data_IF_796365606524
#
_entry.id   IF_796365606524
#
_cell.length_a   1.000
_cell.length_b   1.000
_cell.length_c   1.000
_cell.angle_alpha   90.00
_cell.angle_beta   90.00
_cell.angle_gamma   90.00
#
_symmetry.space_group_name_H-M   'P 1'
#
loop_
_entity.id
_entity.type
_entity.pdbx_description
1 polymer ?
#
# COMPACT_ATOMS: atom_id res chain seq x y z
N UNK A 1 57.70 -31.41 61.66
CA UNK A 1 57.15 -29.83 61.19
C UNK A 1 56.56 -31.01 59.99
N UNK A 2 54.77 -30.86 60.42
CA UNK A 2 54.30 -31.11 59.21
C UNK A 2 53.17 -29.60 58.70
N UNK A 3 53.15 -29.30 57.96
CA UNK A 3 52.63 -28.09 57.07
C UNK A 3 50.95 -28.97 57.09
N UNK A 4 49.94 -28.51 57.34
CA UNK A 4 48.42 -28.82 57.05
C UNK A 4 48.09 -27.99 55.89
N UNK A 5 47.74 -28.42 54.95
CA UNK A 5 46.48 -27.85 53.56
C UNK A 5 45.20 -27.79 54.28
N UNK A 6 44.62 -26.29 53.83
CA UNK A 6 43.13 -26.82 53.76
C UNK A 6 42.72 -26.60 52.56
N UNK A 7 41.95 -26.96 51.99
CA UNK A 7 41.27 -26.28 50.32
C UNK A 7 40.19 -25.68 50.50
N UNK A 8 40.44 -24.38 49.94
CA UNK A 8 38.94 -23.40 50.27
C UNK A 8 37.99 -24.02 48.72
N UNK A 9 37.02 -24.09 49.50
CA UNK A 9 35.65 -24.27 48.81
C UNK A 9 34.92 -23.14 48.07
N UNK A 10 34.87 -22.99 46.58
CA UNK A 10 34.83 -22.19 46.10
C UNK A 10 33.29 -21.88 45.44
N UNK A 11 32.47 -21.80 46.19
CA UNK A 11 30.72 -22.06 46.06
C UNK A 11 30.51 -21.24 44.69
N UNK A 12 30.56 -21.70 43.44
CA UNK A 12 29.85 -21.08 42.05
C UNK A 12 28.72 -20.66 42.39
N UNK A 13 27.79 -19.57 42.15
CA UNK A 13 26.73 -19.22 41.87
C UNK A 13 26.11 -19.07 40.44
N UNK A 14 25.75 -20.44 39.89
CA UNK A 14 25.09 -20.44 38.92
C UNK A 14 23.80 -19.49 38.78
N UNK A 15 23.81 -18.06 38.32
CA UNK A 15 22.60 -17.75 38.16
C UNK A 15 22.38 -18.11 36.52
N UNK A 16 20.86 -18.84 36.81
CA UNK A 16 20.19 -19.58 36.17
C UNK A 16 19.27 -17.90 35.31
N UNK A 17 19.75 -17.58 34.65
CA UNK A 17 18.83 -16.21 33.70
C UNK A 17 18.03 -16.77 33.25
N UNK A 18 17.08 -17.14 33.50
CA UNK A 18 15.30 -17.29 32.44
C UNK A 18 15.31 -16.37 31.36
N UNK A 19 15.67 -16.56 30.14
CA UNK A 19 15.80 -16.27 28.85
C UNK A 19 13.97 -16.43 28.66
N UNK A 20 12.70 -15.90 28.99
CA UNK A 20 11.72 -15.72 28.53
C UNK A 20 11.53 -15.63 27.57
N UNK A 21 11.83 -16.47 26.14
CA UNK A 21 11.65 -16.59 24.56
C UNK A 21 10.24 -16.53 24.90
N UNK A 22 10.08 -14.74 24.38
CA UNK A 22 8.31 -14.90 23.86
C UNK A 22 8.63 -15.61 22.34
N UNK A 23 8.47 -16.07 22.30
CA UNK A 23 7.42 -17.15 21.14
C UNK A 23 6.69 -16.00 20.54
N UNK A 24 7.31 -14.69 19.50
CA UNK A 24 5.58 -14.39 18.71
C UNK A 24 4.57 -15.45 18.32
N UNK A 25 3.58 -15.08 18.53
CA UNK A 25 2.93 -16.84 17.85
C UNK A 25 3.28 -15.89 16.60
N UNK A 26 3.37 -17.50 15.93
CA UNK A 26 3.52 -17.21 14.24
C UNK A 26 1.84 -17.55 14.36
N UNK A 27 1.68 -16.27 13.52
CA UNK A 27 0.07 -16.12 12.76
C UNK A 27 0.35 -17.51 12.08
N UNK A 28 -1.26 -18.33 12.56
CA UNK A 28 -1.04 -19.99 11.45
C UNK A 28 -1.74 -19.44 10.18
N UNK A 29 -0.47 -18.90 9.16
CA UNK A 29 -1.33 -18.89 7.44
C UNK A 29 -2.67 -19.64 7.36
N UNK A 30 -3.76 -18.76 7.18
CA UNK A 30 -4.67 -19.37 7.02
C UNK A 30 -4.66 -20.57 5.85
N UNK A 31 -4.69 -21.46 5.87
CA UNK A 31 -4.83 -22.77 4.32
C UNK A 31 -5.89 -22.31 3.41
N UNK A 32 -6.53 -21.24 3.22
CA UNK A 32 -7.31 -20.90 2.47
C UNK A 32 -7.16 -19.47 1.88
N UNK A 33 -7.80 -19.03 0.98
CA UNK A 33 -7.54 -17.92 0.36
C UNK A 33 -8.56 -16.98 0.99
N UNK A 34 -7.44 -15.92 1.35
CA UNK A 34 -8.32 -14.69 2.01
C UNK A 34 -9.10 -13.60 1.27
N UNK A 35 -10.38 -12.81 1.98
CA UNK A 35 -10.95 -12.24 0.65
C UNK A 35 -10.73 -10.64 1.26
N UNK A 36 -11.05 -9.63 0.73
CA UNK A 36 -10.64 -8.53 0.88
C UNK A 36 -11.18 -7.99 0.41
N UNK A 37 -11.61 -6.21 0.86
CA UNK A 37 -12.21 -5.22 0.34
C UNK A 37 -11.65 -3.52 0.71
N UNK A 38 -11.98 -3.12 -0.12
CA UNK A 38 -11.80 -1.25 0.09
C UNK A 38 -13.09 -0.51 0.92
N UNK A 39 -13.14 0.20 1.74
CA UNK A 39 -14.17 0.95 1.86
C UNK A 39 -13.86 2.39 2.29
N UNK A 40 -14.47 3.83 1.82
CA UNK A 40 -14.33 5.14 2.56
C UNK A 40 -15.66 4.87 3.45
N UNK A 41 -14.88 5.11 5.06
CA UNK A 41 -16.15 5.09 5.85
C UNK A 41 -16.08 6.42 6.06
N UNK A 42 -18.01 6.99 6.46
CA UNK A 42 -18.45 8.01 6.78
C UNK A 42 -19.07 7.74 7.69
N UNK A 43 -18.83 8.91 9.12
CA UNK A 43 -19.57 8.93 10.23
C UNK A 43 -21.53 9.03 9.65
N UNK A 44 -21.63 7.92 10.64
CA UNK A 44 -23.16 7.71 10.67
C UNK A 44 -23.86 6.52 9.29
N UNK A 45 -22.73 6.43 8.90
CA UNK A 45 -23.50 4.89 7.63
C UNK A 45 -23.63 3.39 8.34
N UNK A 46 -24.54 2.86 7.88
CA UNK A 46 -25.09 1.38 8.95
C UNK A 46 -23.96 0.82 8.65
N UNK A 47 -22.21 1.09 9.38
CA UNK A 47 -21.26 -0.15 8.86
C UNK A 47 -21.46 -1.33 9.39
N UNK A 48 -22.08 -1.66 10.44
CA UNK A 48 -22.76 -2.94 11.54
C UNK A 48 -23.36 -3.41 10.02
N UNK A 49 -24.24 -3.19 9.02
CA UNK A 49 -24.52 -3.61 8.37
C UNK A 49 -23.54 -4.19 7.26
N UNK A 50 -22.59 -3.23 6.76
CA UNK A 50 -21.47 -3.54 6.09
C UNK A 50 -20.84 -4.61 6.44
N UNK A 51 -20.58 -4.59 7.46
CA UNK A 51 -19.59 -6.00 8.15
C UNK A 51 -20.47 -7.09 8.30
N UNK A 52 -21.41 -6.76 8.34
CA UNK A 52 -22.37 -8.38 8.40
C UNK A 52 -22.59 -9.08 6.91
N UNK A 53 -23.12 -8.24 6.14
CA UNK A 53 -22.58 -8.63 4.39
C UNK A 53 -20.99 -9.50 4.75
N UNK A 54 -20.01 -8.41 4.72
CA UNK A 54 -19.00 -9.17 4.61
C UNK A 54 -18.98 -10.37 5.46
N UNK A 55 -19.28 -10.46 6.51
CA UNK A 55 -18.83 -11.95 7.22
C UNK A 55 -20.00 -13.10 6.22
N UNK A 56 -21.34 -12.54 6.26
CA UNK A 56 -22.22 -13.56 5.09
C UNK A 56 -21.14 -14.11 3.98
N UNK A 57 -20.93 -13.17 3.21
CA UNK A 57 -20.29 -13.49 2.15
C UNK A 57 -18.48 -14.18 1.94
N UNK A 58 -18.36 -14.50 3.36
CA UNK A 58 -17.00 -15.16 3.54
C UNK A 58 -15.69 -13.93 3.09
N UNK A 59 -15.93 -12.57 3.35
CA UNK A 59 -14.83 -11.37 4.00
C UNK A 59 -13.86 -11.95 4.78
N UNK A 60 -12.86 -11.68 5.03
CA UNK A 60 -11.40 -11.82 6.24
C UNK A 60 -11.42 -10.36 6.71
N UNK A 61 -11.29 -9.52 5.72
CA UNK A 61 -10.58 -8.37 6.03
C UNK A 61 -11.39 -6.84 5.23
N UNK A 62 -10.79 -5.44 5.29
CA UNK A 62 -11.26 -4.53 4.84
C UNK A 62 -9.81 -3.55 4.78
N UNK A 63 -9.84 -3.39 3.80
CA UNK A 63 -8.90 -1.60 3.71
C UNK A 63 -10.20 -0.09 3.98
N UNK A 64 -9.96 -0.13 5.29
CA UNK A 64 -11.04 0.90 5.64
C UNK A 64 -10.15 2.63 5.54
N UNK A 65 -10.89 3.50 4.40
CA UNK A 65 -10.09 5.16 4.96
C UNK A 65 -11.57 5.39 5.85
N UNK A 66 -10.76 6.36 6.64
CA UNK A 66 -11.53 6.92 7.97
C UNK A 66 -10.91 7.76 7.90
N UNK A 67 -11.23 9.66 8.55
CA UNK A 67 -10.97 10.48 8.55
C UNK A 67 -9.73 10.85 9.27
N UNK A 68 -10.57 10.52 10.63
CA UNK A 68 -9.22 10.20 11.72
C UNK A 68 -9.15 8.89 12.57
N UNK A 69 -8.17 8.56 13.42
CA UNK A 69 -7.51 8.20 14.55
C UNK A 69 -9.19 7.63 15.19
N UNK A 70 -10.30 8.36 15.90
CA UNK A 70 -10.78 8.44 16.19
C UNK A 70 -12.46 7.74 15.92
N UNK A 71 -12.50 7.95 14.20
CA UNK A 71 -13.35 7.36 13.56
C UNK A 71 -12.74 5.56 13.48
N UNK A 72 -11.51 4.96 13.23
CA UNK A 72 -11.20 3.94 13.47
C UNK A 72 -11.70 3.47 15.05
N UNK A 73 -11.50 4.38 16.08
CA UNK A 73 -11.71 3.47 17.69
C UNK A 73 -13.53 3.18 17.69
N UNK A 74 -13.90 3.87 16.81
CA UNK A 74 -15.54 4.05 16.49
C UNK A 74 -15.88 2.30 15.66
N UNK A 75 -15.09 2.56 14.54
CA UNK A 75 -15.07 1.49 13.66
C UNK A 75 -14.79 0.21 13.66
N UNK A 76 -13.33 -0.50 14.46
CA UNK A 76 -12.81 -1.66 14.44
C UNK A 76 -13.59 -2.36 15.61
N UNK A 77 -14.26 -1.97 16.64
CA UNK A 77 -14.95 -2.75 17.43
C UNK A 77 -16.31 -3.62 16.64
N UNK A 78 -17.24 -2.31 15.99
CA UNK A 78 -17.86 -3.32 14.60
C UNK A 78 -17.21 -4.19 13.99
N UNK A 79 -16.32 -3.85 13.18
CA UNK A 79 -15.70 -5.16 12.38
C UNK A 79 -15.41 -6.46 12.93
N UNK A 80 -15.00 -6.35 14.28
CA UNK A 80 -14.29 -6.97 14.52
C UNK A 80 -15.44 -8.51 15.68
N UNK A 81 -16.20 -7.86 15.72
CA UNK A 81 -17.46 -8.50 16.05
C UNK A 81 -18.07 -9.33 15.32
N UNK A 82 -18.23 -8.88 13.83
CA UNK A 82 -18.54 -9.96 12.62
C UNK A 82 -17.04 -10.55 12.22
N UNK A 83 -15.57 -10.58 12.74
CA UNK A 83 -14.82 -11.18 12.44
C UNK A 83 -13.67 -10.76 11.56
N UNK A 84 -14.04 -9.27 11.19
CA UNK A 84 -13.75 -8.66 10.11
C UNK A 84 -12.25 -7.84 10.23
N UNK A 85 -11.26 -7.96 9.73
CA UNK A 85 -10.00 -7.55 10.62
C UNK A 85 -9.91 -6.24 9.67
N UNK A 86 -9.30 -5.33 9.99
CA UNK A 86 -9.63 -3.67 9.71
C UNK A 86 -7.93 -3.26 9.65
N UNK A 87 -7.76 -2.67 8.26
CA UNK A 87 -6.42 -2.03 8.50
C UNK A 87 -6.86 -0.74 7.71
N UNK A 88 -5.66 0.25 8.51
CA UNK A 88 -6.14 2.05 8.15
C UNK A 88 -5.64 2.05 6.60
N UNK A 89 -6.29 2.50 5.38
CA UNK A 89 -6.00 2.43 4.41
C UNK A 89 -6.02 3.86 4.14
N UNK A 90 -4.77 4.03 4.20
CA UNK A 90 -4.13 5.67 4.15
C UNK A 90 -3.25 6.11 2.90
N UNK A 91 -4.03 7.47 2.48
CA UNK A 91 -3.26 7.98 1.40
C UNK A 91 -2.07 8.71 1.87
N UNK A 92 -0.83 8.17 1.51
CA UNK A 92 0.63 8.84 1.95
C UNK A 92 1.28 10.41 1.42
N UNK A 93 1.55 10.07 0.01
CA UNK A 93 2.47 10.80 -0.88
C UNK A 93 1.56 12.02 -1.27
N UNK A 94 0.02 11.32 -1.93
CA UNK A 94 -0.95 12.46 -2.08
C UNK A 94 -1.93 12.49 -0.67
N UNK A 95 -2.26 13.66 -0.87
CA UNK A 95 -2.96 14.42 0.58
C UNK A 95 -4.70 14.39 0.26
N UNK A 96 -4.84 13.60 1.20
CA UNK A 96 -6.33 13.74 1.01
C UNK A 96 -7.02 14.32 2.37
N UNK A 97 -7.07 13.60 3.56
CA UNK A 97 -7.69 14.57 4.97
C UNK A 97 -7.05 15.71 5.16
N UNK A 98 -5.73 15.69 5.43
CA UNK A 98 -4.81 17.30 5.42
C UNK A 98 -4.40 18.05 4.49
N UNK A 99 -5.10 17.71 3.45
CA UNK A 99 -4.59 18.76 2.17
C UNK A 99 -4.80 20.25 1.82
N UNK A 100 -6.11 20.93 2.79
CA UNK A 100 -6.06 22.15 2.88
C UNK A 100 -5.31 22.58 3.94
N UNK A 101 -5.31 22.14 4.98
CA UNK A 101 -4.05 22.49 5.61
C UNK A 101 -2.63 22.78 5.39
N UNK A 102 -2.21 21.42 4.88
CA UNK A 102 -0.66 21.63 4.32
C UNK A 102 -0.70 22.28 3.44
N UNK A 103 -1.59 22.89 2.40
CA UNK A 103 -1.40 23.35 1.32
C UNK A 103 -0.95 25.01 1.50
N UNK A 104 -1.96 25.43 2.67
CA UNK A 104 -2.07 26.63 3.58
C UNK A 104 -0.55 26.67 3.89
N UNK A 105 0.07 25.87 4.44
CA UNK A 105 1.11 25.97 5.79
C UNK A 105 1.98 25.48 5.49
N UNK A 106 2.18 24.46 4.53
CA UNK A 106 3.64 24.27 3.99
C UNK A 106 3.61 24.11 2.62
N UNK A 107 3.17 25.04 0.95
CA UNK A 107 3.25 25.25 -0.07
C UNK A 107 4.85 24.40 -0.73
N UNK A 108 6.15 24.56 -0.11
CA UNK A 108 6.85 24.05 -0.39
C UNK A 108 6.95 22.44 -0.09
N UNK A 109 5.74 22.21 0.40
CA UNK A 109 6.68 20.45 -0.01
C UNK A 109 5.93 19.50 -0.88
N UNK A 110 5.29 20.23 -1.46
CA UNK A 110 4.38 19.94 -2.81
C UNK A 110 5.57 19.56 -3.82
N UNK A 111 5.65 18.18 -4.58
CA UNK A 111 5.91 17.82 -5.72
C UNK A 111 6.07 19.13 -7.02
N UNK A 112 6.80 19.09 -7.94
CA UNK A 112 7.17 19.78 -8.97
C UNK A 112 7.35 19.14 -10.19
N UNK A 113 6.77 19.24 -11.41
CA UNK A 113 7.21 19.04 -12.48
C UNK A 113 8.05 19.38 -13.32
N UNK A 114 8.27 18.98 -14.21
CA UNK A 114 9.63 18.82 -15.60
C UNK A 114 9.35 20.85 -15.78
N UNK A 115 8.37 21.07 -15.84
CA UNK A 115 8.35 22.28 -16.56
C UNK A 115 8.37 23.01 -14.98
N UNK A 116 9.00 23.30 -13.99
CA UNK A 116 9.21 23.82 -12.74
C UNK A 116 7.60 24.10 -11.84
N UNK A 117 6.45 23.86 -12.46
CA UNK A 117 5.22 24.19 -11.90
C UNK A 117 5.30 23.11 -10.59
N UNK A 118 4.71 23.36 -9.60
CA UNK A 118 4.57 22.99 -8.22
C UNK A 118 3.05 22.70 -8.11
N UNK A 119 2.43 21.45 -7.46
CA UNK A 119 1.25 21.34 -7.28
C UNK A 119 0.75 21.86 -6.12
N UNK A 120 1.60 22.69 -5.36
CA UNK A 120 0.75 23.68 -4.48
C UNK A 120 0.20 24.36 -5.00
N UNK A 121 0.83 24.78 -6.18
CA UNK A 121 -0.01 26.42 -7.35
C UNK A 121 -1.19 26.07 -8.04
N UNK A 122 -0.26 24.83 -8.72
CA UNK A 122 -1.02 24.14 -9.90
C UNK A 122 -1.86 22.74 -9.56
N UNK A 123 -2.91 22.48 -10.36
CA UNK A 123 -3.15 21.00 -10.55
C UNK A 123 -2.56 20.14 -11.73
N UNK A 124 -2.40 18.86 -11.54
CA UNK A 124 -2.49 17.94 -12.69
C UNK A 124 -3.88 18.06 -13.47
N UNK A 125 -3.52 17.01 -14.10
CA UNK A 125 -5.21 16.44 -14.99
C UNK A 125 -6.25 15.45 -14.17
N UNK A 126 -5.59 15.39 -12.71
CA UNK A 126 -6.61 15.02 -11.70
C UNK A 126 -6.73 16.50 -10.90
N UNK A 127 -8.14 16.99 -10.51
CA UNK A 127 -7.81 18.05 -9.58
C UNK A 127 -7.76 17.93 -8.22
N UNK A 128 -7.68 16.42 -7.38
CA UNK A 128 -7.38 15.95 -6.23
C UNK A 128 -5.85 15.45 -6.02
N UNK A 129 -4.84 15.55 -7.29
CA UNK A 129 -3.64 14.95 -7.01
C UNK A 129 -2.59 16.46 -6.15
N UNK A 130 -2.28 16.08 -5.33
CA UNK A 130 -1.48 17.01 -4.71
C UNK A 130 -0.56 16.12 -3.56
N UNK A 131 0.47 15.62 -4.59
CA UNK A 131 1.65 14.84 -3.69
C UNK A 131 2.47 15.60 -3.39
N UNK A 132 3.20 15.03 -2.53
CA UNK A 132 4.55 15.61 -1.38
C UNK A 132 5.44 15.40 -1.64
N UNK A 133 6.93 15.89 -1.40
CA UNK A 133 7.78 15.68 -2.49
C UNK A 133 8.87 14.86 -0.88
N UNK A 134 9.05 13.57 -1.61
CA UNK A 134 9.46 12.50 -0.78
C UNK A 134 10.99 12.85 -0.19
N UNK A 135 12.05 13.21 -0.77
CA UNK A 135 13.16 13.58 -0.59
C UNK A 135 13.47 14.20 0.68
N UNK A 136 12.44 15.54 1.21
CA UNK A 136 12.24 16.67 1.96
C UNK A 136 11.92 15.93 3.49
N UNK A 137 12.87 16.22 4.42
CA UNK A 137 13.21 15.24 6.12
C UNK A 137 11.67 15.55 6.56
N UNK A 138 11.28 16.64 6.56
CA UNK A 138 10.09 17.77 6.85
C UNK A 138 8.89 16.52 6.65
N UNK A 139 8.88 16.36 5.27
CA UNK A 139 7.93 15.44 4.84
C UNK A 139 7.39 14.15 4.99
N UNK A 140 8.75 13.29 4.96
CA UNK A 140 8.98 11.94 5.78
C UNK A 140 8.92 12.32 7.29
N UNK A 141 8.81 13.02 8.31
CA UNK A 141 8.84 13.02 9.45
C UNK A 141 7.01 13.40 9.57
N UNK A 142 6.89 14.26 9.13
CA UNK A 142 5.10 14.31 8.70
C UNK A 142 4.33 13.15 8.78
N UNK A 143 4.59 12.40 7.81
CA UNK A 143 4.01 10.58 7.28
C UNK A 143 4.64 10.14 8.16
N UNK A 144 5.66 10.16 9.02
CA UNK A 144 6.03 9.46 10.15
C UNK A 144 4.80 9.97 11.48
N UNK A 145 4.72 10.87 11.40
CA UNK A 145 3.65 11.43 12.68
C UNK A 145 2.52 10.99 12.20
N UNK A 146 2.29 10.85 11.16
CA UNK A 146 0.69 10.72 10.80
C UNK A 146 0.61 8.84 10.74
N UNK A 147 1.52 7.92 10.60
CA UNK A 147 1.23 6.99 10.53
C UNK A 147 1.55 6.30 12.09
N UNK A 148 2.55 6.98 12.98
CA UNK A 148 2.32 6.76 14.59
C UNK A 148 0.54 6.36 15.40
N UNK A 149 0.38 7.74 14.84
CA UNK A 149 -1.28 8.38 15.02
C UNK A 149 -2.14 7.02 14.99
N UNK A 150 -2.08 6.52 13.88
CA UNK A 150 -2.83 5.55 13.43
C UNK A 150 -2.31 4.45 13.88
N UNK A 151 -1.15 3.57 13.94
CA UNK A 151 -0.55 2.79 14.91
C UNK A 151 -1.07 2.60 16.40
N UNK A 152 -1.05 3.53 17.22
CA UNK A 152 -1.40 3.85 18.65
C UNK A 152 -3.38 3.55 18.90
N UNK A 153 -3.84 3.17 17.60
CA UNK A 153 -5.16 2.67 17.33
C UNK A 153 -5.23 1.47 18.30
N UNK A 154 -6.18 0.78 19.16
CA UNK A 154 -5.77 0.07 19.85
C UNK A 154 -6.67 -1.05 18.93
N UNK A 155 -6.70 -2.24 18.69
CA UNK A 155 -7.68 -3.19 17.93
C UNK A 155 -7.03 -3.28 16.49
N UNK A 156 -6.46 -2.27 15.77
CA UNK A 156 -6.32 -2.11 14.03
C UNK A 156 -4.97 -3.19 14.23
N UNK A 157 -5.60 -3.30 13.14
CA UNK A 157 -4.64 -5.20 12.41
C UNK A 157 -3.78 -4.53 11.72
N UNK A 158 -3.88 -3.84 10.90
CA UNK A 158 -2.81 -3.33 10.16
C UNK A 158 -2.84 -1.71 9.45
N UNK A 159 -1.39 -1.45 8.78
CA UNK A 159 -1.76 -0.46 7.75
C UNK A 159 -1.67 -0.46 6.55
N UNK A 160 -2.63 -0.04 5.71
CA UNK A 160 -2.28 -0.29 4.35
C UNK A 160 -2.10 1.22 3.37
N UNK A 161 -0.70 1.28 3.13
CA UNK A 161 -0.30 2.66 2.20
C UNK A 161 -0.89 2.19 0.47
N UNK A 162 -1.35 3.38 -0.11
CA UNK A 162 -1.73 3.95 -1.12
C UNK A 162 -1.20 5.40 -1.96
N UNK A 163 -2.09 5.41 -2.56
CA UNK A 163 -0.98 7.20 -3.65
C UNK A 163 0.34 6.73 -2.84
N UNK A 164 1.05 5.61 -2.63
CA UNK A 164 2.48 6.01 -2.38
C UNK A 164 3.24 6.31 -3.79
N UNK A 165 3.21 7.43 -4.45
CA UNK A 165 3.73 7.52 -5.29
C UNK A 165 3.95 8.18 -5.82
N UNK A 166 4.38 9.38 -7.36
CA UNK A 166 4.24 10.83 -8.37
C UNK A 166 3.22 10.46 -8.62
N UNK A 167 2.59 11.58 -9.46
CA UNK A 167 1.87 11.74 -10.63
C UNK A 167 1.78 10.58 -11.87
N UNK A 168 1.19 9.90 -12.21
CA UNK A 168 0.86 9.14 -13.53
C UNK A 168 1.50 10.17 -14.70
N UNK A 169 2.50 9.81 -15.21
CA UNK A 169 2.95 10.03 -16.29
C UNK A 169 2.80 9.24 -17.37
N UNK A 170 2.11 8.07 -17.38
CA UNK A 170 1.51 7.22 -18.31
C UNK A 170 0.33 6.61 -17.57
N UNK A 171 -1.06 6.87 -18.40
CA UNK A 171 -2.09 6.17 -18.00
C UNK A 171 -2.60 5.59 -19.03
N UNK A 172 -3.46 4.16 -18.82
CA UNK A 172 -4.11 3.18 -20.00
C UNK A 172 -4.89 4.01 -20.44
N UNK A 173 -4.70 3.44 -22.14
CA UNK A 173 -5.50 4.24 -22.78
C UNK A 173 -6.90 4.36 -23.16
N UNK A 174 -7.82 3.35 -22.29
CA UNK A 174 -9.02 3.22 -22.13
C UNK A 174 -9.32 4.54 -20.81
N UNK A 175 -8.24 4.98 -20.17
CA UNK A 175 -8.55 6.24 -19.11
C UNK A 175 -8.76 7.62 -20.12
N UNK A 176 -7.85 7.75 -20.99
CA UNK A 176 -8.00 8.95 -21.71
C UNK A 176 -8.96 9.77 -21.86
N UNK A 177 -9.74 9.45 -22.19
CA UNK A 177 -11.52 10.12 -23.12
C UNK A 177 -12.06 10.54 -21.43
N UNK A 178 -11.88 9.56 -20.25
CA UNK A 178 -12.27 9.89 -19.14
C UNK A 178 -11.44 11.30 -18.35
N UNK A 179 -9.83 11.61 -18.46
CA UNK A 179 -9.48 12.43 -18.43
C UNK A 179 -9.63 13.47 -19.26
N UNK A 180 -9.67 13.49 -20.42
CA UNK A 180 -9.84 14.52 -21.57
C UNK A 180 -8.33 14.91 -22.32
N UNK A 181 -7.31 13.82 -22.25
CA UNK A 181 -6.40 13.67 -22.06
C UNK A 181 -5.36 12.85 -22.96
N UNK A 182 -4.35 12.86 -23.45
CA UNK A 182 -3.63 11.95 -24.65
C UNK A 182 -1.83 11.66 -23.37
N UNK A 183 -1.83 10.89 -23.26
CA UNK A 183 -0.47 10.07 -23.11
C UNK A 183 0.32 9.24 -23.63
N UNK A 184 0.64 9.76 -24.98
CA UNK A 184 1.17 8.64 -25.57
C UNK A 184 2.91 8.92 -25.20
N UNK A 185 3.37 9.62 -24.45
CA UNK A 185 4.64 9.88 -23.99
C UNK A 185 5.25 10.39 -22.47
N UNK A 186 5.43 10.41 -21.86
CA UNK A 186 6.02 11.48 -20.85
C UNK A 186 6.47 13.04 -21.43
N UNK A 187 5.20 13.73 -20.77
CA UNK A 187 5.15 15.55 -21.05
C UNK A 187 4.91 15.98 -20.02
N UNK A 188 5.97 17.08 -19.77
CA UNK A 188 6.69 17.58 -18.63
C UNK A 188 5.59 17.99 -17.86
N UNK A 189 4.40 18.21 -18.56
CA UNK A 189 3.78 18.88 -17.82
C UNK A 189 3.07 17.72 -16.54
N UNK A 190 2.91 16.70 -16.69
CA UNK A 190 2.82 15.70 -15.69
C UNK A 190 3.96 14.89 -15.40
N UNK A 191 5.08 14.93 -15.54
CA UNK A 191 6.24 14.23 -14.96
C UNK A 191 6.85 14.99 -13.69
N UNK A 192 6.49 14.70 -12.53
CA UNK A 192 6.88 14.81 -11.30
C UNK A 192 8.27 14.33 -10.98
N UNK A 193 8.71 15.54 -9.89
CA UNK A 193 9.62 14.71 -8.94
C UNK A 193 10.95 15.92 -9.67
N UNK A 194 10.68 16.66 -9.72
CA UNK A 194 11.93 17.86 -10.08
C UNK A 194 11.70 18.87 -9.26
N UNK A 195 11.18 18.72 -7.77
CA UNK A 195 11.74 19.80 -6.71
C UNK A 195 12.99 19.77 -6.33
N UNK A 196 13.61 21.28 -6.09
CA UNK A 196 15.06 21.69 -5.89
C UNK A 196 15.74 20.71 -5.61
N UNK A 197 15.33 20.30 -3.99
CA UNK A 197 15.76 19.11 -2.91
C UNK A 197 15.77 17.67 -3.75
N UNK A 198 14.86 17.16 -4.60
CA UNK A 198 14.89 15.82 -5.60
C UNK A 198 16.52 16.09 -6.34
N UNK A 199 16.42 17.56 -7.18
CA UNK A 199 17.64 17.51 -8.28
C UNK A 199 18.81 18.15 -7.81
N UNK A 200 18.86 18.51 -6.09
CA UNK A 200 19.90 18.48 -5.48
C UNK A 200 20.64 17.08 -5.04
N UNK A 201 19.79 16.39 -4.56
CA UNK A 201 20.04 15.06 -4.27
C UNK A 201 21.10 14.30 -5.45
N UNK A 202 20.05 13.84 -6.22
CA UNK A 202 20.19 13.30 -7.40
C UNK A 202 21.53 14.09 -8.15
N UNK A 203 21.83 15.17 -8.08
CA UNK A 203 22.77 15.45 -8.45
C UNK A 203 24.62 15.04 -7.77
N UNK A 204 24.05 15.64 -6.57
CA UNK A 204 25.15 14.80 -5.77
C UNK A 204 25.79 13.60 -5.52
N UNK A 205 24.58 12.60 -6.12
CA UNK A 205 24.50 11.49 -6.12
C UNK A 205 25.55 10.79 -7.34
N UNK A 206 24.97 11.23 -8.31
CA UNK A 206 25.05 11.14 -9.93
C UNK A 206 25.90 12.03 -10.55
N UNK A 207 26.32 13.47 -10.23
CA UNK A 207 27.31 14.24 -11.13
C UNK A 207 26.53 14.78 -11.61
N UNK A 208 25.34 15.78 -11.89
CA UNK A 208 24.48 15.91 -13.51
C UNK A 208 23.18 16.20 -12.78
N UNK A 209 22.67 17.12 -13.35
CA UNK A 209 21.25 17.54 -13.55
C UNK A 209 20.50 16.73 -14.29
N UNK A 210 19.54 16.29 -14.05
CA UNK A 210 18.70 15.26 -15.01
C UNK A 210 17.99 16.10 -16.16
N UNK A 211 17.82 17.71 -15.97
CA UNK A 211 17.60 18.43 -17.32
C UNK A 211 18.28 18.76 -17.91
N UNK A 212 19.71 18.59 -17.80
CA UNK A 212 20.63 18.94 -18.85
C UNK A 212 20.85 17.49 -19.57
N UNK A 213 19.85 16.72 -19.69
CA UNK A 213 19.61 15.63 -20.92
C UNK A 213 18.86 16.20 -21.78
N UNK A 214 18.51 15.68 -23.13
CA UNK A 214 17.79 16.21 -23.90
C UNK A 214 16.11 15.53 -23.95
N UNK A 215 16.16 14.46 -23.14
CA UNK A 215 15.23 14.04 -22.70
C UNK A 215 15.02 13.46 -21.32
N UNK A 216 14.87 13.91 -20.14
CA UNK A 216 15.07 13.22 -19.24
C UNK A 216 14.19 12.15 -18.84
N UNK A 217 12.84 12.21 -19.18
CA UNK A 217 12.47 10.68 -19.32
C UNK A 217 12.82 9.26 -19.60
N UNK A 218 14.19 9.41 -20.54
CA UNK A 218 14.80 8.26 -21.39
C UNK A 218 15.79 7.96 -20.24
N UNK A 219 16.15 9.10 -18.83
CA UNK A 219 17.05 8.86 -18.17
C UNK A 219 17.00 7.34 -17.14
N UNK A 220 17.63 6.42 -17.05
CA UNK A 220 17.44 5.28 -16.07
C UNK A 220 17.66 5.46 -14.89
N UNK A 221 18.67 6.18 -14.66
CA UNK A 221 19.30 6.51 -13.11
C UNK A 221 18.64 8.08 -12.64
N UNK A 222 17.91 8.48 -13.59
CA UNK A 222 16.41 9.57 -13.01
C UNK A 222 15.42 8.79 -12.11
N UNK A 223 15.00 8.38 -13.50
CA UNK A 223 13.49 7.61 -12.97
C UNK A 223 14.41 6.36 -11.78
N UNK A 224 14.97 5.69 -11.67
CA UNK A 224 15.57 4.73 -10.30
C UNK A 224 15.65 5.47 -9.32
N UNK A 225 15.86 6.58 -9.35
CA UNK A 225 16.14 7.34 -8.11
C UNK A 225 14.89 8.25 -7.44
N UNK A 226 13.82 8.37 -8.31
CA UNK A 226 12.72 8.61 -8.21
C UNK A 226 11.78 7.27 -7.34
N UNK A 227 11.99 6.39 -8.19
CA UNK A 227 11.79 4.87 -7.77
C UNK A 227 12.13 4.68 -5.73
N UNK A 228 13.93 5.27 -5.78
CA UNK A 228 14.71 5.16 -4.23
C UNK A 228 13.66 6.02 -3.41
N UNK A 229 13.53 6.99 -4.14
CA UNK A 229 12.92 8.26 -2.21
C UNK A 229 11.39 8.03 -2.52
N UNK A 230 11.06 7.17 -3.44
CA UNK A 230 9.65 6.62 -2.85
C UNK A 230 9.70 5.15 -2.06
N UNK A 231 10.36 4.22 -2.20
CA UNK A 231 11.07 3.35 -1.58
C UNK A 231 11.30 3.77 0.04
N UNK A 232 12.19 4.55 0.16
CA UNK A 232 12.93 4.70 1.36
C UNK A 232 11.73 5.43 2.29
N UNK A 233 10.75 6.02 1.26
CA UNK A 233 9.72 6.11 2.51
C UNK A 233 8.64 5.38 2.87
N UNK A 234 8.38 4.73 1.97
CA UNK A 234 7.38 3.22 2.23
C UNK A 234 8.10 2.40 3.20
N UNK A 235 9.86 2.11 3.27
CA UNK A 235 10.16 1.63 4.14
C UNK A 235 10.39 2.01 5.67
N UNK A 236 10.52 3.30 5.51
CA UNK A 236 10.11 4.05 6.83
C UNK A 236 9.18 4.03 7.75
N UNK A 237 7.91 3.63 6.83
CA UNK A 237 6.74 3.45 7.41
C UNK A 237 6.53 2.22 7.74
N UNK A 238 7.14 0.91 7.18
CA UNK A 238 7.72 -0.20 7.52
C UNK A 238 7.62 -0.25 9.06
N UNK A 239 8.91 0.26 9.06
CA UNK A 239 9.70 0.13 10.13
C UNK A 239 8.74 0.94 11.47
N UNK A 240 8.26 1.55 11.32
CA UNK A 240 7.38 2.56 12.42
C UNK A 240 5.73 1.36 12.36
N UNK A 241 5.52 0.74 11.81
CA UNK A 241 4.25 0.04 11.57
C UNK A 241 4.64 -1.12 12.44
N UNK A 242 5.77 -2.13 12.03
CA UNK A 242 6.12 -3.04 12.60
C UNK A 242 7.09 -2.68 13.91
N UNK A 243 7.04 -1.66 14.21
CA UNK A 243 7.46 -1.13 15.34
C UNK A 243 6.47 -1.06 16.58
N UNK A 244 5.46 -1.33 16.31
CA UNK A 244 3.92 -1.20 16.85
C UNK A 244 3.16 -2.89 16.89
N UNK A 245 3.94 -3.72 15.90
CA UNK A 245 3.76 -5.02 16.06
C UNK A 245 2.28 -5.20 15.03
N UNK A 246 2.08 -4.44 13.96
CA UNK A 246 1.01 -4.11 13.11
C UNK A 246 1.70 -4.89 11.42
N UNK A 247 0.69 -4.88 11.07
CA UNK A 247 0.68 -5.86 9.95
C UNK A 247 1.03 -4.46 8.69
N UNK A 248 2.19 -4.56 8.12
CA UNK A 248 2.40 -3.17 6.65
C UNK A 248 1.97 -3.43 5.37
N UNK A 249 0.43 -3.18 4.61
CA UNK A 249 0.19 -3.65 3.81
C UNK A 249 0.56 -2.18 2.75
N UNK A 250 0.29 -2.16 1.43
CA UNK A 250 0.17 -1.39 0.42
C UNK A 250 -0.70 -1.84 -0.91
N UNK A 251 -1.43 -0.94 -1.28
CA UNK A 251 -2.08 -0.78 -2.80
C UNK A 251 -1.43 -0.22 -3.90
N UNK A 252 -0.39 -0.74 -4.29
CA UNK A 252 0.49 -0.49 -5.67
C UNK A 252 -0.03 -0.53 -7.09
N UNK A 253 0.28 -0.14 -7.62
CA UNK A 253 -0.15 0.04 -9.36
C UNK A 253 0.63 -1.59 -9.93
N UNK A 254 -0.28 -2.21 -10.86
CA UNK A 254 0.08 -3.66 -11.23
C UNK A 254 0.61 -4.73 -10.92
N UNK A 255 1.88 -4.03 -11.51
CA UNK A 255 2.79 -4.80 -11.08
C UNK A 255 4.47 -3.84 -10.51
N UNK A 256 5.39 -4.13 -9.79
CA UNK A 256 6.60 -3.68 -9.68
C UNK A 256 7.12 -3.25 -11.49
N UNK A 257 7.13 -3.69 -12.48
CA UNK A 257 7.99 -3.02 -13.80
C UNK A 257 6.55 -1.85 -14.52
N UNK A 258 5.55 -2.35 -14.11
CA UNK A 258 4.55 -1.18 -14.80
C UNK A 258 4.58 0.50 -13.10
N UNK A 259 3.92 -0.36 -11.96
CA UNK A 259 4.18 0.83 -11.23
C UNK A 259 5.65 1.87 -11.39
N UNK A 260 6.96 1.09 -11.68
CA UNK A 260 7.98 2.17 -11.75
C UNK A 260 8.18 2.59 -13.01
N UNK A 261 7.56 2.16 -14.12
CA UNK A 261 7.21 3.18 -15.13
C UNK A 261 6.50 4.58 -15.44
N UNK A 262 4.93 3.90 -14.75
CA UNK A 262 4.20 4.83 -14.97
C UNK A 262 3.85 5.84 -13.64
N UNK A 263 4.00 5.48 -12.34
CA UNK A 263 4.44 6.03 -11.47
C UNK A 263 5.33 6.25 -10.73
N UNK A 264 6.06 5.30 -10.66
CA UNK A 264 8.14 5.43 -10.14
C UNK A 264 7.93 4.45 -8.67
N UNK A 265 7.09 3.88 -8.63
CA UNK A 265 6.65 2.70 -7.13
C UNK A 265 7.58 1.44 -7.91
N UNK A 266 8.36 1.32 -6.87
CA UNK A 266 9.14 -0.16 -7.20
C UNK A 266 8.70 -0.63 -5.89
N UNK A 267 7.93 -1.26 -5.90
CA UNK A 267 7.11 -1.83 -4.87
C UNK A 267 7.87 -3.29 -4.15
N UNK A 268 8.33 -4.16 -5.42
CA UNK A 268 8.58 -5.26 -5.09
C UNK A 268 9.95 -5.19 -4.19
N UNK A 269 10.55 -3.59 -4.00
CA UNK A 269 11.97 -3.53 -2.65
C UNK A 269 10.91 -3.22 -1.65
N UNK A 270 10.15 -2.82 -1.38
CA UNK A 270 9.57 -2.61 0.13
C UNK A 270 9.01 -3.72 0.88
N UNK A 271 9.76 -3.42 2.29
CA UNK A 271 9.19 -3.96 3.45
C UNK A 271 7.77 -4.77 3.68
N UNK A 272 7.50 -4.66 3.23
CA UNK A 272 5.54 -5.09 2.86
C UNK A 272 5.11 -6.66 3.66
N UNK A 273 3.94 -6.95 4.61
CA UNK A 273 3.74 -7.88 5.13
C UNK A 273 2.74 -8.98 3.76
N UNK A 274 1.83 -7.76 3.14
CA UNK A 274 0.91 -8.10 2.11
C UNK A 274 0.86 -7.15 1.15
N UNK A 275 1.02 -7.56 0.14
CA UNK A 275 0.40 -6.67 -0.65
C UNK A 275 -1.07 -6.65 -1.78
N UNK A 276 -1.70 -5.40 -2.07
CA UNK A 276 -2.80 -5.82 -3.04
C UNK A 276 -2.76 -4.87 -4.21
N UNK A 277 -1.59 -5.79 -4.81
CA UNK A 277 -1.45 -4.38 -6.39
C UNK A 277 -2.74 -4.12 -7.28
N UNK A 278 -3.32 -3.44 -8.16
CA UNK A 278 -4.30 -2.77 -8.20
C UNK A 278 -4.56 -2.82 -9.43
N UNK A 279 -4.61 -4.96 -9.65
CA UNK A 279 -4.82 -5.35 -11.33
C UNK A 279 -6.11 -5.24 -11.74
N UNK A 280 -6.60 -4.33 -11.73
CA UNK A 280 -8.08 -3.43 -12.72
C UNK A 280 -7.65 -3.58 -13.98
N UNK A 281 -8.12 -5.27 -14.13
CA UNK A 281 -8.91 -5.14 -15.50
C UNK A 281 -9.58 -4.59 -16.59
N UNK A 282 -10.55 -3.77 -16.18
CA UNK A 282 -11.04 -2.89 -16.51
C UNK A 282 -10.89 -1.65 -16.87
N UNK A 283 -9.81 -1.59 -16.40
CA UNK A 283 -8.54 -0.29 -16.71
C UNK A 283 -7.75 -0.66 -18.11
N UNK A 284 -7.50 -1.65 -18.39
CA UNK A 284 -6.41 -2.46 -19.49
C UNK A 284 -7.06 -3.10 -20.47
N UNK A 285 -6.75 -4.15 -20.51
CA UNK A 285 -7.35 -5.14 -21.50
C UNK A 285 -9.10 -5.40 -21.28
N UNK A 286 -9.46 -5.85 -20.28
CA UNK A 286 -10.80 -5.91 -20.07
C UNK A 286 -11.29 -7.13 -19.82
N UNK A 287 -10.17 -8.16 -20.05
CA UNK A 287 -10.11 -9.28 -19.76
C UNK A 287 -9.00 -10.18 -18.88
N UNK A 288 -9.57 -11.81 -18.61
CA UNK A 288 -9.04 -11.96 -17.13
C UNK A 288 -7.40 -12.67 -17.57
N UNK A 289 -6.67 -12.55 -19.08
CA UNK A 289 -5.21 -12.57 -19.36
C UNK A 289 -4.51 -11.43 -18.60
N UNK A 290 -5.43 -10.29 -18.33
CA UNK A 290 -4.22 -8.98 -17.88
C UNK A 290 -4.14 -9.68 -15.99
N UNK A 291 -5.23 -10.16 -15.73
CA UNK A 291 -5.04 -10.79 -14.28
C UNK A 291 -4.30 -12.15 -14.26
N UNK A 292 -3.51 -12.70 -15.18
CA UNK A 292 -3.01 -13.66 -15.50
C UNK A 292 -1.34 -13.23 -15.17
N UNK A 293 -1.31 -12.35 -16.43
CA UNK A 293 0.16 -12.39 -16.70
C UNK A 293 0.62 -11.18 -15.54
N UNK A 294 -0.20 -10.23 -14.91
CA UNK A 294 0.30 -9.69 -13.66
C UNK A 294 0.53 -10.20 -12.54
N UNK A 295 -0.32 -11.25 -12.36
CA UNK A 295 -0.25 -11.86 -11.03
C UNK A 295 1.43 -13.09 -10.93
N UNK A 296 1.37 -13.60 -12.13
CA UNK A 296 2.65 -14.31 -12.60
C UNK A 296 3.87 -13.36 -12.20
N UNK A 297 3.79 -12.66 -12.99
CA UNK A 297 5.07 -11.04 -12.78
C UNK A 297 5.22 -10.89 -11.56
N UNK A 298 4.12 -10.53 -10.62
CA UNK A 298 3.34 -10.26 -8.83
C UNK A 298 4.57 -11.41 -8.11
N UNK A 299 3.94 -12.50 -8.51
CA UNK A 299 5.01 -13.75 -7.83
C UNK A 299 6.59 -13.87 -7.56
N UNK A 300 6.54 -13.50 -9.33
CA UNK A 300 7.78 -13.33 -9.18
C UNK A 300 9.14 -12.40 -8.82
N UNK A 301 8.38 -11.27 -8.79
CA UNK A 301 8.87 -9.79 -8.70
C UNK A 301 9.09 -9.23 -7.64
N UNK A 302 7.52 -9.81 -6.48
CA UNK A 302 7.56 -9.29 -5.41
C UNK A 302 8.89 -10.07 -3.87
N UNK A 303 8.97 -9.04 -3.12
CA UNK A 303 9.60 -9.77 -1.79
C UNK A 303 9.49 -11.19 -1.88
N UNK A 304 10.42 -12.06 -1.41
CA UNK A 304 10.13 -13.34 -0.62
C UNK A 304 9.30 -13.13 0.50
N UNK A 305 9.04 -12.57 1.50
CA UNK A 305 9.05 -12.58 2.45
C UNK A 305 6.93 -11.93 2.49
N UNK A 306 6.75 -11.43 0.80
CA UNK A 306 5.35 -10.90 1.16
C UNK A 306 4.49 -11.45 0.36
N UNK A 307 3.24 -11.23 1.06
CA UNK A 307 2.18 -12.24 0.82
C UNK A 307 1.16 -11.35 -0.21
N UNK A 308 1.24 -11.77 -1.30
CA UNK A 308 0.19 -11.29 -2.76
C UNK A 308 -1.42 -11.70 -2.39
N UNK A 309 -1.82 -10.68 -2.20
CA UNK A 309 -3.55 -10.67 -2.50
C UNK A 309 -3.92 -9.73 -3.99
N UNK A 310 -4.49 -10.69 -4.31
CA UNK A 310 -4.66 -10.17 -6.00
C UNK A 310 -5.95 -8.96 -6.00
N UNK A 311 -5.75 -7.70 -5.98
CA UNK A 311 -6.76 -6.35 -6.68
C UNK A 311 -7.23 -6.63 -7.89
N UNK A 312 -8.60 -6.29 -7.44
CA UNK A 312 -9.22 -6.09 -9.08
C UNK A 312 -10.26 -5.53 -8.85
N UNK A 313 -11.12 -5.11 -9.91
CA UNK A 313 -12.90 -4.43 -10.04
C UNK A 313 -13.39 -5.62 -9.48
N UNK A 314 -14.31 -5.17 -8.61
CA UNK A 314 -15.62 -5.52 -8.68
C UNK A 314 -16.22 -5.58 -9.52
N UNK A 315 -17.37 -6.66 -10.41
CA UNK A 315 -18.00 -6.29 -11.04
C UNK A 315 -19.55 -7.54 -10.64
N UNK A 316 -20.62 -7.06 -11.71
CA UNK A 316 -21.76 -8.00 -11.28
C UNK A 316 -21.93 -9.13 -12.18
N UNK A 317 -20.81 -9.49 -13.20
CA UNK A 317 -20.59 -10.74 -14.24
C UNK A 317 -19.64 -11.78 -14.00
N UNK A 318 -19.73 -12.59 -14.65
CA UNK A 318 -19.27 -14.28 -14.29
C UNK A 318 -17.70 -13.74 -14.61
N UNK A 319 -17.56 -12.76 -15.28
CA UNK A 319 -15.51 -12.24 -15.18
C UNK A 319 -15.21 -12.01 -14.41
N UNK A 320 -15.92 -11.71 -13.07
CA UNK A 320 -15.05 -11.79 -11.50
C UNK A 320 -15.08 -12.80 -11.15
N UNK A 321 -15.55 -13.70 -11.29
CA UNK A 321 -15.33 -15.10 -10.57
C UNK A 321 -14.00 -15.55 -11.18
N UNK A 322 -14.41 -15.71 -12.99
CA UNK A 322 -12.94 -15.81 -13.82
C UNK A 322 -11.87 -15.33 -13.33
N UNK A 323 -11.66 -13.84 -13.37
CA UNK A 323 -10.56 -13.13 -12.45
C UNK A 323 -10.09 -13.49 -11.78
N UNK A 324 -10.74 -14.05 -10.55
CA UNK A 324 -10.24 -14.54 -9.26
C UNK A 324 -9.80 -16.04 -9.36
N UNK A 325 -10.46 -16.85 -9.94
CA UNK A 325 -9.72 -18.20 -10.19
C UNK A 325 -8.18 -18.05 -11.14
N UNK A 326 -8.05 -16.85 -12.10
CA UNK A 326 -7.18 -16.72 -12.49
C UNK A 326 -6.10 -16.57 -11.72
N UNK A 327 -6.50 -15.62 -10.74
CA UNK A 327 -5.20 -15.34 -9.82
C UNK A 327 -4.83 -16.04 -8.63
N UNK A 328 -5.95 -16.80 -8.28
CA UNK A 328 -5.44 -17.62 -7.50
C UNK A 328 -4.91 -19.36 -8.24
N UNK A 329 -5.30 -19.36 -9.13
CA UNK A 329 -4.33 -20.76 -10.18
C UNK A 329 -3.00 -20.29 -10.44
N UNK A 330 -2.68 -18.71 -10.11
CA UNK A 330 -1.19 -18.48 -10.71
C UNK A 330 -0.34 -17.54 -9.22
N UNK A 331 -0.69 -18.19 -8.14
CA UNK A 331 -0.41 -18.23 -7.34
C UNK A 331 -0.25 -16.83 -6.18
N UNK A 332 -1.44 -16.27 -6.12
CA UNK A 332 -1.85 -15.21 -5.22
C UNK A 332 -2.69 -15.61 -4.15
N UNK A 333 -2.48 -15.31 -3.20
CA UNK A 333 -2.66 -16.54 -1.37
C UNK A 333 -4.14 -15.74 -0.85
N UNK A 334 -4.73 -14.46 -2.08
CA UNK A 334 -5.76 -13.71 -1.31
C UNK A 334 -6.18 -12.99 -2.71
N UNK A 335 -7.54 -12.27 -2.62
CA UNK A 335 -8.29 -11.32 -3.72
C UNK A 335 -8.12 -10.58 -2.39
N UNK A 336 -9.03 -9.30 -3.02
CA UNK A 336 -9.15 -8.14 -2.97
C UNK A 336 -9.89 -7.21 -4.14
N UNK A 337 -11.23 -6.92 -3.86
CA UNK A 337 -12.06 -6.47 -4.45
C UNK A 337 -12.33 -5.16 -4.42
N UNK A 338 -12.85 -4.27 -5.43
CA UNK A 338 -12.57 -2.82 -5.15
C UNK A 338 -14.26 -2.22 -6.36
N UNK A 339 -15.04 -2.03 -5.24
CA UNK A 339 -15.42 -2.14 -3.84
C UNK A 339 -16.90 -2.88 -3.57
N UNK A 340 -16.78 -3.59 -2.28
CA UNK A 340 -18.05 -4.00 -1.34
C UNK A 340 -19.29 -3.33 -1.93
N UNK A 341 -19.18 -2.47 -2.53
CA UNK A 341 -20.87 -1.71 -2.69
C UNK A 341 -21.41 -2.99 -4.22
N UNK A 342 -20.72 -3.30 -5.09
CA UNK A 342 -21.51 -4.03 -5.95
C UNK A 342 -21.44 -5.49 -5.24
N UNK A 343 -20.60 -5.90 -4.11
CA UNK A 343 -20.94 -7.30 -3.72
C UNK A 343 -22.45 -7.13 -2.72
N UNK A 344 -22.93 -6.16 -2.48
CA UNK A 344 -24.15 -5.89 -1.93
C UNK A 344 -25.38 -6.45 -2.55
N UNK A 345 -25.43 -6.40 -4.32
CA UNK A 345 -26.69 -6.71 -4.56
C UNK A 345 -27.35 -8.52 -4.29
N UNK A 346 -28.21 -8.64 -4.23
CA UNK A 346 -28.61 -9.46 -4.19
C UNK A 346 -28.34 -11.23 -4.53
N UNK A 347 -27.87 -10.85 -5.50
CA UNK A 347 -27.46 -11.99 -6.81
C UNK A 347 -25.95 -12.42 -6.74
N UNK A 348 -25.47 -10.90 -6.75
CA UNK A 348 -23.74 -11.20 -6.44
C UNK A 348 -23.58 -11.46 -5.67
N UNK A 349 -24.29 -11.05 -3.94
CA UNK A 349 -23.74 -11.68 -3.15
C UNK A 349 -24.21 -13.41 -2.71
N UNK A 350 -25.31 -13.64 -3.68
CA UNK A 350 -25.09 -15.10 -3.28
C UNK A 350 -24.38 -15.78 -4.18
N UNK A 351 -23.43 -15.11 -4.94
CA UNK A 351 -22.73 -15.99 -6.07
C UNK A 351 -21.52 -15.77 -5.39
N UNK A 352 -21.15 -14.86 -4.66
CA UNK A 352 -19.84 -14.79 -4.03
C UNK A 352 -19.91 -15.63 -2.88
N UNK A 353 -20.83 -15.74 -2.27
CA UNK A 353 -21.28 -16.58 -1.11
C UNK A 353 -20.08 -17.93 -1.63
N UNK A 354 -21.28 -18.67 -2.85
CA UNK A 354 -20.58 -19.69 -3.50
C UNK A 354 -19.71 -19.95 -3.52
N UNK A 355 -19.24 -18.98 -4.13
CA UNK A 355 -17.69 -18.98 -4.78
C UNK A 355 -16.16 -19.03 -3.29
N UNK A 356 -16.63 -17.89 -2.30
CA UNK A 356 -16.04 -18.50 -1.15
C UNK A 356 -16.38 -19.31 -0.70
N UNK A 357 -17.16 -20.44 -0.47
CA UNK A 357 -17.65 -21.45 0.05
C UNK A 357 -16.58 -22.53 -0.75
N UNK A 358 -16.63 -22.81 -1.77
CA UNK A 358 -16.30 -23.54 -3.06
C UNK A 358 -14.81 -23.57 -3.15
N UNK A 359 -13.96 -22.20 -3.41
CA UNK A 359 -12.60 -22.33 -2.97
C UNK A 359 -11.84 -22.57 -1.54
N UNK A 360 -12.77 -22.47 -0.72
CA UNK A 360 -12.20 -23.21 1.00
C UNK A 360 -12.53 -24.57 1.35
N UNK A 361 -13.43 -25.34 0.42
CA UNK A 361 -14.01 -26.68 0.38
C UNK A 361 -12.63 -27.17 0.41
#
# INVERSE_FOLDING_TARGET
MKKSFLPAFLLLFLALGMFSCQQGAKETTKEYPMFWTWLDYRPGMNFDSICQVMNDIGMDGIMLNAPTPDDYRAAIPVAHKHGIEVYAWLWTMNLEHDRDKILKEHPEWFSVNRNGKSLADTTAYVGYYKFLCPALPEVREFIKEKIKAYCEVEGLNGIAIDYHRFVDVVLPTTLWPHYGIVQDREYAAWDYGYHPEMLRLFKEQYGYDPREQEDPSLDVKWRQFRCDQITEVANMIAEVVHSYGKTMAASPFPTPKMASRMVRQDWGKWNLDIVFPMVYHTFYTGDASFISDCTVENVRDKNDMTTLYCGMTATDGPMMFECMDVALNNGAQGIAVFTIHVLRSPEVKRQFKAYTDSVRA
#
